data_IF_866780156012
#
_entry.id   IF_866780156012
#
_cell.length_a   1.000
_cell.length_b   1.000
_cell.length_c   1.000
_cell.angle_alpha   90.00
_cell.angle_beta   90.00
_cell.angle_gamma   90.00
#
_symmetry.space_group_name_H-M   'P 1'
#
loop_
_entity.id
_entity.type
_entity.pdbx_description
1 polymer ?
#
# COMPACT_ATOMS: atom_id res chain seq x y z
N UNK A 1 15.75 -16.04 -23.61
CA UNK A 1 14.37 -15.20 -24.14
C UNK A 1 14.42 -13.99 -23.72
N UNK A 2 14.58 -12.98 -24.80
CA UNK A 2 14.48 -11.53 -24.08
C UNK A 2 13.03 -11.59 -24.53
N UNK A 3 12.49 -10.92 -23.39
CA UNK A 3 10.86 -10.35 -24.14
C UNK A 3 10.58 -9.10 -23.55
N UNK A 4 10.15 -8.12 -24.76
CA UNK A 4 10.61 -6.62 -24.70
C UNK A 4 8.75 -6.48 -23.75
N UNK A 5 8.81 -5.94 -22.95
CA UNK A 5 7.66 -5.72 -21.75
C UNK A 5 7.21 -4.49 -22.43
N UNK A 6 8.14 -3.48 -22.30
CA UNK A 6 7.68 -1.88 -22.71
C UNK A 6 7.04 -1.96 -23.72
N UNK A 7 6.73 -2.94 -25.01
CA UNK A 7 6.08 -3.19 -25.94
C UNK A 7 4.64 -3.14 -25.94
N UNK A 8 4.16 -4.17 -24.74
CA UNK A 8 3.11 -4.85 -23.99
C UNK A 8 1.85 -3.60 -23.71
N UNK A 9 0.56 -3.74 -24.73
CA UNK A 9 -0.57 -3.34 -23.98
C UNK A 9 -0.70 -4.04 -22.20
N UNK A 10 -1.96 -3.23 -21.64
CA UNK A 10 -2.09 -3.55 -20.08
C UNK A 10 -2.61 -5.22 -20.02
N UNK A 11 -3.47 -5.00 -21.39
CA UNK A 11 -4.11 -6.50 -21.68
C UNK A 11 -3.01 -7.46 -21.63
N UNK A 12 -2.26 -7.29 -22.27
CA UNK A 12 -1.10 -8.62 -22.79
C UNK A 12 -0.16 -8.46 -21.52
N UNK A 13 -0.18 -7.84 -20.82
CA UNK A 13 1.11 -7.95 -19.45
C UNK A 13 0.45 -8.67 -18.29
N UNK A 14 -1.35 -8.49 -18.04
CA UNK A 14 -1.90 -9.07 -17.13
C UNK A 14 -2.15 -10.49 -17.32
N UNK A 15 -1.91 -10.97 -19.00
CA UNK A 15 -2.33 -12.15 -18.94
C UNK A 15 -0.73 -12.89 -19.16
N UNK A 16 0.21 -12.16 -19.69
CA UNK A 16 2.17 -12.80 -19.75
C UNK A 16 2.18 -12.73 -17.60
N UNK A 17 1.81 -11.93 -17.43
CA UNK A 17 1.94 -11.81 -15.44
C UNK A 17 1.08 -13.41 -14.84
N UNK A 18 0.44 -13.52 -15.46
CA UNK A 18 -1.15 -14.32 -15.11
C UNK A 18 -0.16 -16.23 -15.25
N UNK A 19 0.09 -15.87 -16.38
CA UNK A 19 0.69 -17.19 -17.03
C UNK A 19 2.01 -17.26 -16.37
N UNK A 20 2.92 -16.08 -16.09
CA UNK A 20 4.06 -16.81 -15.66
C UNK A 20 3.95 -16.60 -13.87
N UNK A 21 3.23 -16.76 -13.29
CA UNK A 21 2.83 -16.92 -12.19
C UNK A 21 2.30 -18.60 -11.96
N UNK A 22 1.18 -18.68 -13.11
CA UNK A 22 0.44 -20.46 -12.88
C UNK A 22 1.68 -20.90 -13.34
N UNK A 23 2.93 -20.89 -14.22
CA UNK A 23 4.16 -21.57 -14.69
C UNK A 23 5.06 -21.53 -13.32
N UNK A 24 5.23 -20.51 -12.20
CA UNK A 24 6.12 -20.30 -11.63
C UNK A 24 5.84 -20.99 -10.04
N UNK A 25 4.64 -20.89 -10.05
CA UNK A 25 4.01 -22.04 -9.20
C UNK A 25 4.43 -23.51 -9.23
N UNK A 26 4.30 -24.15 -10.19
CA UNK A 26 5.01 -25.61 -10.38
C UNK A 26 6.65 -25.81 -10.54
N UNK A 27 7.21 -24.86 -10.68
CA UNK A 27 8.98 -24.91 -11.06
C UNK A 27 9.20 -25.13 -9.53
N UNK A 28 10.24 -26.04 -10.03
CA UNK A 28 11.49 -26.11 -8.50
C UNK A 28 12.83 -25.63 -9.11
N UNK A 29 13.58 -24.65 -7.97
CA UNK A 29 12.87 -24.46 -6.35
C UNK A 29 11.72 -23.70 -6.63
N UNK A 30 11.03 -24.77 -5.45
CA UNK A 30 9.42 -23.92 -4.94
C UNK A 30 9.90 -22.59 -4.21
N UNK A 31 8.94 -21.53 -4.62
CA UNK A 31 8.83 -20.74 -3.68
C UNK A 31 9.41 -20.41 -2.03
N UNK A 32 10.05 -20.51 -1.59
CA UNK A 32 10.33 -20.15 -0.31
C UNK A 32 9.16 -19.69 0.36
N UNK A 33 8.55 -20.87 1.95
CA UNK A 33 7.82 -20.94 2.79
C UNK A 33 8.14 -19.90 3.95
N UNK A 34 8.75 -19.46 4.14
CA UNK A 34 8.92 -18.85 4.98
C UNK A 34 9.46 -16.72 4.12
N UNK A 35 8.75 -15.79 5.33
CA UNK A 35 8.64 -14.78 4.78
C UNK A 35 10.39 -14.04 4.69
N UNK A 36 10.51 -13.64 3.47
CA UNK A 36 11.93 -12.84 3.32
C UNK A 36 11.97 -12.07 4.89
N UNK A 37 13.50 -11.82 5.39
CA UNK A 37 14.05 -10.68 6.02
C UNK A 37 13.68 -9.33 5.43
N UNK A 38 13.60 -9.11 4.68
CA UNK A 38 13.41 -7.71 4.09
C UNK A 38 12.31 -8.05 3.04
N UNK A 39 11.49 -6.67 3.07
CA UNK A 39 10.65 -6.93 1.62
C UNK A 39 10.08 -5.29 1.41
N UNK A 40 9.83 -5.09 0.09
CA UNK A 40 9.11 -4.05 -0.20
C UNK A 40 8.31 -3.60 0.12
N UNK A 41 7.48 -2.75 1.18
CA UNK A 41 5.88 -2.67 1.64
C UNK A 41 5.45 -1.59 1.26
N UNK A 42 4.06 -1.72 0.73
CA UNK A 42 2.90 -0.88 0.23
C UNK A 42 2.62 -0.12 1.72
N UNK A 43 2.45 1.39 1.30
CA UNK A 43 2.18 1.91 2.42
C UNK A 43 -0.18 2.22 2.24
N UNK A 44 -0.47 1.70 3.08
CA UNK A 44 -1.90 2.32 3.34
C UNK A 44 -2.47 1.30 1.47
N UNK A 45 -2.65 0.33 1.36
CA UNK A 45 -2.78 -0.37 0.71
C UNK A 45 -4.63 -0.43 0.48
N UNK A 46 -5.21 0.02 -0.33
CA UNK A 46 -6.80 -0.57 -0.43
C UNK A 46 -7.17 -1.98 -0.52
N UNK A 47 -7.97 -1.98 0.61
CA UNK A 47 -8.10 -3.70 1.45
C UNK A 47 -9.58 -3.65 1.18
N UNK A 48 -9.85 -4.84 1.12
CA UNK A 48 -11.42 -5.24 1.33
C UNK A 48 -11.99 -6.66 2.11
N UNK A 49 -12.57 -6.94 2.67
CA UNK A 49 -13.47 -7.85 3.29
C UNK A 49 -14.48 -8.17 3.21
N UNK A 50 -14.74 -9.68 3.41
CA UNK A 50 -16.36 -10.24 2.70
C UNK A 50 -16.38 -11.65 3.33
N UNK A 51 -17.62 -12.26 4.35
CA UNK A 51 -17.73 -13.36 4.89
C UNK A 51 -17.88 -14.36 3.71
N UNK A 52 -16.99 -15.71 4.34
CA UNK A 52 -17.26 -17.09 3.69
C UNK A 52 -17.96 -18.02 4.22
N UNK A 53 -18.56 -18.81 3.81
CA UNK A 53 -19.34 -20.27 5.13
C UNK A 53 -18.82 -20.91 5.75
N UNK A 54 -16.70 -21.26 5.57
CA UNK A 54 -16.42 -21.42 6.96
C UNK A 54 -14.97 -20.13 6.82
N UNK A 55 -14.66 -19.20 6.47
CA UNK A 55 -13.73 -18.05 7.04
C UNK A 55 -13.88 -16.89 6.17
N UNK A 56 -13.33 -15.66 5.90
CA UNK A 56 -12.97 -14.62 5.03
C UNK A 56 -12.34 -14.90 4.30
N UNK A 57 -13.02 -13.81 3.03
CA UNK A 57 -11.90 -13.59 1.73
C UNK A 57 -11.33 -12.05 2.01
N UNK A 58 -10.47 -12.08 2.54
CA UNK A 58 -9.43 -11.00 2.68
C UNK A 58 -8.64 -10.86 0.88
N UNK A 59 -8.79 -9.56 0.84
CA UNK A 59 -8.11 -8.46 -0.12
C UNK A 59 -7.49 -7.70 -0.11
N UNK A 60 -6.41 -7.66 -0.63
CA UNK A 60 -5.47 -6.33 -0.74
C UNK A 60 -5.06 -5.99 -2.23
N UNK A 61 -5.18 -5.00 -2.66
CA UNK A 61 -5.07 -3.75 -3.92
C UNK A 61 -3.21 -3.68 -4.42
N UNK A 62 -2.85 -4.34 -5.48
CA UNK A 62 -1.57 -4.29 -5.53
C UNK A 62 -1.21 -3.53 -6.80
N UNK A 63 -0.47 -2.38 -6.91
CA UNK A 63 -0.54 -1.36 -8.65
C UNK A 63 -0.18 -1.77 -9.22
N UNK A 64 0.53 -3.15 -9.41
CA UNK A 64 0.86 -4.12 -10.64
C UNK A 64 -0.06 -5.13 -11.05
N UNK A 65 -0.42 -5.43 -9.60
CA UNK A 65 -1.21 -6.96 -10.16
C UNK A 65 -2.58 -7.14 -9.95
N UNK A 66 -3.14 -5.64 -9.55
CA UNK A 66 -4.86 -5.92 -9.34
C UNK A 66 -5.01 -6.10 -7.90
N UNK A 67 -6.00 -6.52 -7.20
CA UNK A 67 -6.87 -7.40 -6.54
C UNK A 67 -6.17 -8.59 -6.14
N UNK A 68 -5.41 -8.59 -5.13
CA UNK A 68 -5.01 -9.97 -4.72
C UNK A 68 -5.85 -10.93 -3.31
N UNK A 69 -6.35 -11.61 -3.80
CA UNK A 69 -7.54 -12.57 -2.91
C UNK A 69 -6.93 -13.78 -1.98
N UNK A 70 -7.50 -14.16 -0.87
CA UNK A 70 -6.90 -14.84 0.35
C UNK A 70 -8.01 -14.92 0.84
N UNK A 71 -8.25 -16.70 0.83
CA UNK A 71 -9.30 -17.61 1.71
C UNK A 71 -9.17 -17.50 3.26
N UNK A 72 -9.11 -17.16 4.19
CA UNK A 72 -8.55 -17.40 5.59
C UNK A 72 -10.09 -17.84 6.38
N UNK A 73 -9.57 -18.74 6.63
CA UNK A 73 -10.41 -20.13 7.29
C UNK A 73 -10.87 -19.26 8.74
N UNK A 74 -11.47 -19.97 9.36
CA UNK A 74 -12.62 -19.62 10.93
C UNK A 74 -11.33 -19.57 11.71
N UNK A 75 -10.29 -20.74 12.11
CA UNK A 75 -9.32 -20.88 12.85
C UNK A 75 -8.16 -19.99 12.24
N UNK A 76 -7.43 -19.42 11.14
CA UNK A 76 -6.43 -18.08 11.01
C UNK A 76 -7.10 -17.02 11.10
N UNK A 77 -8.41 -16.23 10.85
CA UNK A 77 -9.11 -15.54 11.05
C UNK A 77 -8.95 -15.13 12.65
N UNK A 78 -9.58 -15.92 13.54
CA UNK A 78 -9.51 -15.51 14.93
C UNK A 78 -7.90 -15.59 15.96
N UNK A 79 -6.99 -16.25 14.92
CA UNK A 79 -5.35 -15.93 15.47
C UNK A 79 -4.93 -14.73 14.91
N UNK A 80 -5.28 -14.29 13.63
CA UNK A 80 -4.75 -12.65 13.05
C UNK A 80 -5.24 -11.58 13.50
N UNK A 81 -6.63 -11.96 13.57
CA UNK A 81 -7.71 -10.48 14.77
C UNK A 81 -7.05 -10.49 15.81
N UNK A 82 -6.64 -11.53 16.80
CA UNK A 82 -5.96 -11.37 17.88
C UNK A 82 -4.62 -10.87 17.56
N UNK A 83 -3.55 -11.36 16.59
CA UNK A 83 -2.75 -10.31 16.67
C UNK A 83 -2.58 -9.27 16.33
N UNK A 84 -3.52 -8.80 15.44
CA UNK A 84 -3.85 -7.46 14.78
C UNK A 84 -3.96 -6.81 16.58
N UNK A 85 -4.71 -7.00 17.47
CA UNK A 85 -5.18 -6.23 18.39
C UNK A 85 -4.08 -6.37 19.37
N UNK A 86 -3.56 -7.23 19.70
CA UNK A 86 -2.19 -7.08 20.35
C UNK A 86 -0.74 -6.44 19.86
N UNK A 87 -0.70 -6.12 18.84
CA UNK A 87 0.03 -5.21 18.03
C UNK A 87 -0.36 -3.91 18.06
N UNK A 88 -1.54 -3.69 18.19
CA UNK A 88 -2.22 -2.26 18.29
C UNK A 88 -1.60 -1.48 19.68
N UNK A 89 -2.57 -2.48 20.92
CA UNK A 89 -2.28 -2.35 22.25
C UNK A 89 -0.96 -2.13 22.45
N UNK A 90 0.40 -2.82 21.93
CA UNK A 90 1.73 -2.18 22.39
C UNK A 90 2.60 -1.39 21.86
N UNK A 91 2.05 -1.39 19.99
CA UNK A 91 2.95 -0.01 19.61
C UNK A 91 2.08 1.10 19.60
N UNK A 92 2.74 2.12 20.17
CA UNK A 92 2.27 3.68 19.90
C UNK A 92 2.90 4.04 18.55
N UNK A 93 1.92 4.55 18.10
CA UNK A 93 2.75 5.22 17.06
C UNK A 93 3.37 6.29 17.32
N UNK A 94 4.22 6.38 16.47
CA UNK A 94 5.57 7.11 16.76
C UNK A 94 4.70 8.58 16.18
N UNK A 95 4.49 9.36 17.20
CA UNK A 95 4.67 10.70 16.84
C UNK A 95 4.96 11.54 15.86
N UNK A 96 4.37 11.51 14.86
CA UNK A 96 4.62 11.98 13.80
C UNK A 96 5.11 13.57 14.31
N UNK A 97 6.24 13.52 14.34
CA UNK A 97 7.03 15.19 14.94
C UNK A 97 6.55 16.17 13.24
N UNK A 98 5.28 16.85 13.54
CA UNK A 98 4.72 17.90 12.46
C UNK A 98 5.91 18.89 13.36
N UNK A 99 6.80 19.18 12.14
CA UNK A 99 7.77 20.27 12.49
C UNK A 99 6.59 21.28 12.11
N UNK A 100 5.93 21.95 12.86
CA UNK A 100 5.29 22.97 12.44
C UNK A 100 6.57 24.38 12.87
N UNK A 101 6.74 24.27 11.53
CA UNK A 101 7.88 25.45 11.22
C UNK A 101 7.43 26.32 11.87
N UNK A 102 8.25 27.45 12.43
CA UNK A 102 7.90 28.63 13.09
C UNK A 102 6.90 29.44 12.42
N UNK A 103 5.87 29.75 12.70
CA UNK A 103 4.87 31.23 12.45
C UNK A 103 6.22 31.93 11.97
N UNK A 104 6.22 32.12 10.28
CA UNK A 104 6.70 33.22 9.46
C UNK A 104 6.02 34.29 9.86
N UNK A 105 6.36 35.11 10.99
CA UNK A 105 5.47 36.77 11.16
C UNK A 105 5.55 37.33 9.40
N UNK A 106 4.23 36.79 9.88
CA UNK A 106 4.02 37.70 8.21
C UNK A 106 3.99 39.60 8.67
N UNK A 107 4.71 40.20 8.48
CA UNK A 107 5.08 41.81 8.42
C UNK A 107 4.37 41.92 7.70
N UNK A 108 3.30 42.92 7.90
CA UNK A 108 2.60 43.64 6.83
C UNK A 108 3.35 44.57 6.38
N UNK A 109 3.48 44.69 5.31
CA UNK A 109 4.44 45.99 4.27
C UNK A 109 3.61 46.79 4.28
N UNK A 110 3.30 47.29 5.33
CA UNK A 110 2.64 48.78 4.80
C UNK A 110 3.26 49.72 4.22
N UNK A 111 3.46 49.56 2.38
CA UNK A 111 3.68 50.49 2.07
C UNK A 111 3.46 51.97 1.90
N UNK A 112 4.34 52.69 2.06
CA UNK A 112 4.21 54.05 2.03
C UNK A 112 4.31 54.56 0.75
N UNK A 113 3.08 54.77 0.32
CA UNK A 113 2.47 54.67 -1.01
C UNK A 113 2.20 56.49 -1.13
N UNK A 114 2.32 57.42 -2.20
CA UNK A 114 3.00 58.58 -2.02
C UNK A 114 1.14 59.21 -1.98
N UNK A 115 1.40 60.29 -1.83
CA UNK A 115 0.17 61.58 -1.91
C UNK A 115 -0.03 61.38 -3.27
N UNK A 116 -1.23 61.28 -3.28
CA UNK A 116 -2.19 61.23 -4.83
C UNK A 116 -2.81 63.17 -4.69
N UNK A 117 -2.19 64.05 -5.56
CA UNK A 117 -2.46 65.57 -5.47
C UNK A 117 -3.80 65.41 -6.49
N UNK A 118 -5.42 65.89 -5.86
CA UNK A 118 -6.36 65.76 -6.83
C UNK A 118 -6.55 67.66 -7.06
N UNK A 119 -6.89 67.54 -8.17
CA UNK A 119 -7.33 68.88 -8.47
C UNK A 119 -7.55 70.28 -7.77
#
# INVERSE_FOLDING_TARGET
MNIDISSLSAAELDELIARAAARRAILEPAQPSQPPQQAEAMVNPAWHTSPLPNGVLFMLRHPGLGWLGFALPHEHRVHLASLWLHQSLLYRPVEATVSVGAPVAITPNFGSGGSGTMH
#
